data_IF_956712165815
#
_entry.id   IF_956712165815
#
_cell.length_a   1.000
_cell.length_b   1.000
_cell.length_c   1.000
_cell.angle_alpha   90.00
_cell.angle_beta   90.00
_cell.angle_gamma   90.00
#
_symmetry.space_group_name_H-M   'P 1'
#
loop_
_entity.id
_entity.type
_entity.pdbx_description
1 polymer ?
#
# COMPACT_ATOMS: atom_id res chain seq x y z
N UNK A 1 -16.29 3.26 4.15
CA UNK A 1 -14.76 2.99 5.14
C UNK A 1 -13.56 2.73 4.27
N UNK A 2 -12.91 3.87 4.26
CA UNK A 2 -11.44 3.09 3.73
C UNK A 2 -10.66 2.12 4.37
N UNK A 3 -10.37 0.98 3.05
CA UNK A 3 -9.35 0.31 3.86
C UNK A 3 -8.31 0.83 4.52
N UNK A 4 -7.49 0.14 5.96
CA UNK A 4 -6.28 0.46 6.07
C UNK A 4 -5.49 0.19 5.25
N UNK A 5 -4.39 0.63 4.90
CA UNK A 5 -2.96 0.88 4.45
C UNK A 5 -1.80 0.74 4.92
N UNK A 6 -1.53 -0.36 5.94
CA UNK A 6 -0.34 -0.73 6.46
C UNK A 6 0.45 -0.73 5.94
N UNK A 7 2.23 -0.30 6.75
CA UNK A 7 2.83 -0.07 5.97
C UNK A 7 3.57 -1.11 5.42
N UNK A 8 3.64 -2.18 6.63
CA UNK A 8 3.91 -3.66 6.25
C UNK A 8 3.39 -4.72 6.81
N UNK A 9 2.63 -5.08 5.75
CA UNK A 9 1.14 -5.90 5.52
C UNK A 9 2.20 -7.45 5.84
N UNK A 10 1.87 -8.50 6.81
CA UNK A 10 1.53 -9.51 6.97
C UNK A 10 1.84 -10.55 5.50
N UNK A 11 0.89 -10.35 5.03
CA UNK A 11 0.82 -10.74 3.55
C UNK A 11 -0.20 -10.60 2.66
N UNK A 12 1.01 -9.00 2.04
CA UNK A 12 0.52 -8.00 1.36
C UNK A 12 -0.15 -9.03 -0.30
N UNK A 13 0.23 -9.96 -0.19
CA UNK A 13 -0.23 -10.59 -1.57
C UNK A 13 -1.28 -11.46 -1.22
N UNK A 14 -2.09 -11.54 -0.43
CA UNK A 14 -4.01 -11.88 -0.10
C UNK A 14 -4.70 -10.84 -0.87
N UNK A 15 -4.43 -9.71 -1.27
CA UNK A 15 -5.04 -8.37 -1.10
C UNK A 15 -4.77 -7.75 -2.22
N UNK A 16 -6.06 -7.12 -2.88
CA UNK A 16 -6.05 -5.82 -3.92
C UNK A 16 -5.68 -4.66 -3.03
N UNK A 17 -4.56 -3.81 -3.58
CA UNK A 17 -4.50 -2.50 -3.20
C UNK A 17 -4.77 -1.50 -3.89
N UNK A 18 -5.62 -1.81 -4.90
CA UNK A 18 -5.77 -0.58 -5.56
C UNK A 18 -7.19 0.40 -5.34
N UNK A 19 -7.95 -0.41 -4.33
CA UNK A 19 -9.05 -0.10 -3.72
C UNK A 19 -9.48 0.21 -2.45
N UNK A 20 -10.29 0.58 -1.74
CA UNK A 20 -10.95 0.75 -0.76
C UNK A 20 -11.89 -1.15 -0.08
N UNK A 21 -11.92 -1.34 -1.25
CA UNK A 21 -12.41 -2.30 -1.63
C UNK A 21 -12.03 -3.77 -1.34
N UNK A 22 -12.17 -4.53 -0.46
CA UNK A 22 -11.96 -6.49 -0.28
C UNK A 22 -12.59 -6.84 -1.70
N UNK A 23 -12.45 -6.94 -2.73
CA UNK A 23 -12.54 -7.62 -3.95
C UNK A 23 -12.43 -8.97 -4.21
N UNK A 24 -13.11 -9.81 -4.32
CA UNK A 24 -13.35 -11.22 -4.53
C UNK A 24 -12.24 -11.47 -5.94
N UNK A 25 -11.30 -12.95 -5.80
CA UNK A 25 -10.30 -12.69 -7.04
C UNK A 25 -10.98 -13.00 -8.47
N UNK A 26 -12.51 -12.97 -8.81
CA UNK A 26 -13.38 -13.03 -9.43
C UNK A 26 -13.71 -11.42 -9.99
N UNK A 27 -14.30 -11.23 -9.39
CA UNK A 27 -14.67 -10.01 -9.49
C UNK A 27 -14.33 -8.36 -9.04
N UNK A 28 -12.91 -8.25 -9.20
CA UNK A 28 -11.60 -7.27 -9.65
C UNK A 28 -12.43 -6.20 -9.67
N UNK A 29 -11.96 -4.57 -8.99
CA UNK A 29 -12.57 -3.52 -9.63
C UNK A 29 -11.15 -2.62 -10.12
N UNK A 30 -10.01 -3.30 -9.78
CA UNK A 30 -8.78 -2.62 -9.68
C UNK A 30 -8.24 -3.84 -10.89
N UNK A 31 -7.15 -3.45 -11.74
CA UNK A 31 -6.41 -3.97 -12.44
C UNK A 31 -7.45 -4.32 -14.10
N UNK A 32 -7.91 -3.35 -14.22
CA UNK A 32 -8.79 -3.56 -15.61
C UNK A 32 -9.67 -4.90 -15.45
N UNK A 33 -10.06 -5.43 -13.79
CA UNK A 33 -11.34 -6.21 -13.46
C UNK A 33 -10.45 -7.80 -13.83
N UNK A 34 -9.07 -7.84 -13.70
CA UNK A 34 -8.51 -8.99 -13.30
C UNK A 34 -7.11 -9.18 -12.83
N UNK A 35 -6.50 -8.18 -12.79
CA UNK A 35 -5.03 -8.23 -12.05
C UNK A 35 -5.69 -7.92 -10.82
N UNK A 36 -4.36 -8.20 -9.47
CA UNK A 36 -4.24 -7.59 -8.36
C UNK A 36 -3.47 -6.95 -8.67
N UNK A 37 -3.63 -5.22 -7.96
CA UNK A 37 -2.65 -4.11 -7.20
C UNK A 37 -2.23 -4.51 -6.22
N UNK A 38 -0.35 -4.70 -6.74
CA UNK A 38 0.06 -5.33 -5.31
C UNK A 38 0.07 -4.36 -4.78
N UNK A 39 0.89 -4.63 -3.24
CA UNK A 39 1.46 -3.65 -2.37
C UNK A 39 2.71 -3.57 -2.84
N UNK A 40 3.16 -2.00 -2.34
CA UNK A 40 4.71 -1.65 -2.89
C UNK A 40 5.64 -2.30 -1.92
N UNK A 41 5.38 -2.78 -1.01
CA UNK A 41 6.35 -3.75 -0.04
C UNK A 41 6.53 -4.79 -1.20
N UNK A 42 5.99 -5.38 -1.79
CA UNK A 42 6.03 -6.50 -2.69
C UNK A 42 7.20 -6.32 -3.62
N UNK A 43 7.24 -4.86 -4.36
CA UNK A 43 7.91 -4.46 -5.36
C UNK A 43 9.07 -3.98 -4.71
N UNK A 44 9.23 -3.29 -3.69
CA UNK A 44 10.61 -2.54 -3.13
C UNK A 44 10.75 -2.54 -1.76
N UNK A 45 10.19 -3.70 -1.69
CA UNK A 45 10.83 -4.08 -0.48
C UNK A 45 10.38 -3.37 1.28
N UNK A 46 11.26 -3.54 2.34
CA UNK A 46 10.94 -2.92 3.15
C UNK A 46 11.59 -1.45 3.45
N UNK A 47 10.82 -0.12 3.43
CA UNK A 47 11.46 0.88 3.77
C UNK A 47 10.40 1.63 2.57
N UNK A 48 9.69 0.74 1.36
CA UNK A 48 9.26 1.12 0.58
C UNK A 48 8.78 2.62 0.26
N UNK A 49 8.44 3.27 1.79
CA UNK A 49 8.20 4.25 2.46
C UNK A 49 8.93 5.58 2.40
N UNK A 50 10.06 5.23 2.51
CA UNK A 50 11.27 6.41 3.01
C UNK A 50 12.02 6.75 2.15
N UNK A 51 11.40 6.69 0.63
CA UNK A 51 11.91 7.35 -0.58
C UNK A 51 10.88 7.87 -1.32
N UNK A 52 10.87 8.82 -2.19
CA UNK A 52 9.84 9.93 -2.86
C UNK A 52 9.32 10.57 -1.95
N UNK A 53 8.26 11.64 -2.88
CA UNK A 53 7.92 13.04 -2.53
C UNK A 53 6.67 13.00 -0.82
N UNK A 54 6.34 11.23 -0.54
CA UNK A 54 5.76 11.26 0.84
C UNK A 54 6.78 11.07 1.80
N UNK A 55 8.23 10.76 1.63
CA UNK A 55 9.02 10.21 2.60
C UNK A 55 9.79 11.56 3.48
N UNK A 56 9.44 12.89 2.97
CA UNK A 56 9.58 14.23 3.03
C UNK A 56 8.99 14.82 4.59
N UNK A 57 7.79 14.03 4.56
CA UNK A 57 6.93 14.22 5.74
C UNK A 57 7.24 13.76 7.03
N UNK A 58 8.17 12.86 6.94
CA UNK A 58 8.85 12.29 8.40
C UNK A 58 9.76 12.83 9.21
N UNK A 59 10.39 14.48 7.92
CA UNK A 59 11.87 14.76 8.73
C UNK A 59 11.30 15.86 9.35
N UNK A 60 10.27 16.21 10.18
CA UNK A 60 9.71 17.55 10.87
C UNK A 60 9.11 17.28 12.44
N UNK A 61 9.07 15.70 12.80
CA UNK A 61 9.14 15.31 13.72
C UNK A 61 10.26 14.74 14.67
N UNK A 62 11.35 14.66 14.17
CA UNK A 62 12.99 14.35 14.71
C UNK A 62 13.47 15.78 15.14
N UNK A 63 12.77 17.23 14.75
CA UNK A 63 13.53 18.25 15.13
C UNK A 63 12.66 19.21 15.94
N UNK A 64 11.95 18.33 17.48
CA UNK A 64 11.35 19.63 18.29
C UNK A 64 12.15 19.42 19.44
N UNK A 65 12.82 20.56 20.12
CA UNK A 65 13.30 21.00 21.25
C UNK A 65 12.87 20.46 22.56
#
# INVERSE_FOLDING_TARGET
MAKPFPLNPKNPERICWGCDKYCPPDAMRCGNGSERTQHPIELFGEGWNDWGLAAADKKEDESKP
#
